data_IF_082449586802
#
_entry.id   IF_082449586802
#
_cell.length_a   1.000
_cell.length_b   1.000
_cell.length_c   1.000
_cell.angle_alpha   90.00
_cell.angle_beta   90.00
_cell.angle_gamma   90.00
#
_symmetry.space_group_name_H-M   'P 1'
#
loop_
_entity.id
_entity.type
_entity.pdbx_description
1 polymer ?
#
# COMPACT_ATOMS: atom_id res chain seq x y z
N UNK A 1 11.32 12.68 105.38
CA UNK A 1 11.63 14.39 104.96
C UNK A 1 13.06 14.99 105.12
N UNK A 2 12.65 16.15 104.40
CA UNK A 2 13.62 17.06 103.93
C UNK A 2 13.80 18.05 104.31
N UNK A 3 15.34 18.76 104.94
CA UNK A 3 15.51 19.85 105.68
C UNK A 3 15.68 20.94 104.48
N UNK A 4 14.70 21.85 104.67
CA UNK A 4 14.74 23.24 103.77
C UNK A 4 16.12 24.38 104.36
N UNK A 5 16.08 25.51 103.70
CA UNK A 5 17.18 26.11 103.28
C UNK A 5 17.07 27.16 105.02
N UNK A 6 16.31 27.19 105.87
CA UNK A 6 15.82 27.87 107.05
C UNK A 6 15.69 26.69 108.40
N UNK A 7 16.26 25.32 107.84
CA UNK A 7 16.30 23.94 108.99
C UNK A 7 15.90 23.38 109.64
N UNK A 8 14.38 23.94 108.58
CA UNK A 8 12.77 23.06 109.43
C UNK A 8 12.91 21.35 108.69
N UNK A 9 12.49 20.53 108.61
CA UNK A 9 12.14 19.66 108.65
C UNK A 9 10.81 19.34 107.48
N UNK A 10 10.47 19.17 106.59
CA UNK A 10 9.39 19.78 105.39
C UNK A 10 9.03 17.88 104.66
N UNK A 11 7.75 17.47 104.55
CA UNK A 11 7.14 16.67 103.49
C UNK A 11 7.80 16.56 101.95
N UNK A 12 8.10 15.84 101.90
CA UNK A 12 8.30 15.71 100.08
C UNK A 12 7.28 16.23 99.08
N UNK A 13 8.01 17.41 98.60
CA UNK A 13 7.11 17.81 97.21
C UNK A 13 7.28 17.10 96.23
N UNK A 14 6.73 16.56 95.55
CA UNK A 14 6.65 15.52 94.38
C UNK A 14 7.47 16.77 93.02
N UNK A 15 8.49 16.46 92.61
CA UNK A 15 9.07 16.92 91.23
C UNK A 15 9.59 18.04 91.96
N UNK A 16 10.04 18.38 93.22
CA UNK A 16 10.68 19.50 93.44
C UNK A 16 12.27 19.25 93.72
N UNK A 17 13.35 19.52 93.10
CA UNK A 17 15.00 19.72 93.50
C UNK A 17 15.56 19.06 94.68
N UNK A 18 16.04 18.86 94.66
CA UNK A 18 16.45 18.49 95.94
C UNK A 18 17.49 19.83 96.02
N UNK A 19 17.23 20.10 97.65
CA UNK A 19 17.99 21.30 98.24
C UNK A 19 16.87 22.74 97.78
N UNK A 20 15.74 22.63 97.21
CA UNK A 20 15.14 24.09 96.60
C UNK A 20 13.89 24.12 97.18
N UNK A 21 14.17 23.86 98.52
CA UNK A 21 12.90 23.95 99.64
C UNK A 21 13.19 25.06 100.29
N UNK A 22 12.33 26.13 100.43
CA UNK A 22 12.28 27.22 101.52
C UNK A 22 11.08 27.83 101.97
N UNK A 23 11.02 27.74 103.56
CA UNK A 23 9.64 28.13 103.90
C UNK A 23 8.74 26.46 103.57
N UNK A 24 8.90 25.40 103.72
CA UNK A 24 7.93 24.49 103.19
C UNK A 24 7.23 24.67 101.72
N UNK A 25 7.97 25.74 101.03
CA UNK A 25 7.36 25.44 99.86
C UNK A 25 8.75 25.13 98.69
N UNK A 26 8.64 24.72 97.75
CA UNK A 26 9.42 24.17 96.12
C UNK A 26 9.87 25.53 95.98
N UNK A 27 10.86 25.71 95.52
CA UNK A 27 11.53 26.91 94.71
C UNK A 27 11.88 26.88 93.23
N UNK A 28 12.37 25.47 93.35
CA UNK A 28 12.82 24.91 91.62
C UNK A 28 12.34 23.63 91.89
N UNK A 29 11.91 23.11 90.42
CA UNK A 29 10.84 21.90 90.44
C UNK A 29 11.94 21.16 89.24
N UNK A 30 11.92 19.79 89.17
CA UNK A 30 12.26 19.43 87.97
C UNK A 30 12.04 19.86 86.56
N UNK A 31 12.81 19.45 85.68
CA UNK A 31 12.48 19.70 84.41
C UNK A 31 11.06 19.27 84.05
N UNK A 32 10.09 20.81 83.10
CA UNK A 32 8.99 20.63 82.81
C UNK A 32 7.73 20.76 83.76
N UNK A 33 8.50 21.09 84.97
CA UNK A 33 7.76 21.28 85.88
C UNK A 33 7.89 23.16 86.55
N UNK A 34 6.85 23.75 87.58
CA UNK A 34 7.19 25.09 87.68
C UNK A 34 6.39 24.98 89.15
N UNK A 35 6.92 26.05 90.24
CA UNK A 35 6.30 25.62 91.27
C UNK A 35 4.76 27.14 91.25
N UNK A 36 4.15 26.77 91.81
CA UNK A 36 2.72 27.31 91.65
C UNK A 36 2.78 28.10 93.35
N UNK A 37 1.57 29.32 93.47
CA UNK A 37 2.04 30.02 94.49
C UNK A 37 2.02 29.33 95.63
N UNK A 38 1.20 27.82 95.89
CA UNK A 38 1.46 27.14 96.94
C UNK A 38 2.92 26.77 97.32
N UNK A 39 3.53 26.82 96.27
CA UNK A 39 4.86 26.02 96.39
C UNK A 39 5.01 24.65 96.05
N UNK A 40 3.69 24.29 95.15
CA UNK A 40 4.08 22.96 94.51
C UNK A 40 4.57 22.44 93.66
N UNK A 41 5.16 21.98 92.78
CA UNK A 41 5.48 21.20 91.23
C UNK A 41 4.60 20.99 90.29
N UNK A 42 3.75 22.44 89.62
CA UNK A 42 2.87 21.78 88.41
C UNK A 42 3.58 21.73 87.20
N UNK A 43 2.86 20.56 86.63
CA UNK A 43 3.62 20.63 85.27
C UNK A 43 2.99 21.26 84.05
N UNK A 44 4.49 22.00 83.66
CA UNK A 44 4.30 23.04 82.60
C UNK A 44 5.04 22.45 81.58
N UNK A 45 4.71 21.40 81.12
CA UNK A 45 5.14 20.66 79.51
C UNK A 45 4.68 21.27 78.29
N UNK A 46 5.21 21.96 77.65
CA UNK A 46 4.51 22.39 76.70
C UNK A 46 4.62 21.63 75.13
N UNK A 47 2.85 21.36 74.68
CA UNK A 47 2.74 20.43 73.45
C UNK A 47 3.78 20.94 72.65
N UNK A 48 4.42 20.05 71.70
CA UNK A 48 5.15 19.98 70.60
C UNK A 48 6.59 20.77 70.70
N UNK A 49 6.70 21.10 72.38
CA UNK A 49 8.25 21.17 72.56
C UNK A 49 8.97 20.42 72.77
N UNK A 50 10.67 20.59 71.87
CA UNK A 50 11.91 19.46 71.96
C UNK A 50 12.34 20.10 72.73
N UNK A 51 12.67 21.56 73.33
CA UNK A 51 13.35 21.56 74.09
C UNK A 51 12.83 23.09 74.73
N UNK A 52 12.77 22.75 76.32
CA UNK A 52 12.02 24.24 77.26
C UNK A 52 12.59 24.47 78.63
N UNK A 53 12.60 25.77 78.80
CA UNK A 53 13.06 26.32 80.22
C UNK A 53 12.15 26.75 80.98
N UNK A 54 12.28 27.60 81.95
CA UNK A 54 11.80 28.23 82.81
C UNK A 54 10.41 28.44 82.61
N UNK A 55 10.74 29.92 81.26
CA UNK A 55 9.78 30.72 80.49
C UNK A 55 9.21 30.34 79.66
N UNK A 56 9.00 28.85 78.85
CA UNK A 56 8.60 28.40 77.96
C UNK A 56 9.44 27.79 77.04
N UNK A 57 8.72 27.07 75.75
CA UNK A 57 9.45 26.53 74.71
C UNK A 57 10.74 27.39 74.28
N UNK A 58 12.13 26.70 74.10
CA UNK A 58 13.08 27.26 73.49
C UNK A 58 13.08 26.77 71.94
N UNK A 59 13.08 25.30 71.61
CA UNK A 59 13.04 24.78 70.22
C UNK A 59 11.58 23.99 70.53
N UNK A 60 11.08 24.29 69.47
CA UNK A 60 9.50 23.50 68.72
C UNK A 60 10.28 22.23 68.28
N UNK A 61 9.39 21.11 68.08
CA UNK A 61 9.84 19.85 67.11
C UNK A 61 9.50 20.44 65.94
N UNK A 62 9.68 19.38 64.86
CA UNK A 62 10.11 19.78 63.18
C UNK A 62 7.98 19.66 63.19
N UNK A 63 7.61 20.59 62.04
CA UNK A 63 6.47 21.62 61.42
C UNK A 63 5.79 21.94 62.91
N UNK A 64 6.49 22.63 63.96
CA UNK A 64 6.16 23.48 64.66
C UNK A 64 6.99 25.01 64.59
N UNK A 65 6.42 25.71 64.87
CA UNK A 65 7.26 27.18 65.35
C UNK A 65 6.55 27.88 66.42
N UNK A 66 7.48 28.27 67.19
CA UNK A 66 8.06 28.98 68.39
C UNK A 66 7.18 30.25 68.24
N UNK A 67 5.95 30.70 69.02
CA UNK A 67 5.15 32.05 69.16
C UNK A 67 5.57 33.02 69.83
N UNK A 68 5.56 33.72 69.67
CA UNK A 68 5.75 35.55 71.13
C UNK A 68 5.42 34.68 72.12
N UNK A 69 4.58 33.75 72.83
CA UNK A 69 4.15 33.47 74.19
C UNK A 69 5.19 32.57 74.34
N UNK A 70 6.30 31.99 74.03
CA UNK A 70 6.67 31.02 74.00
C UNK A 70 5.79 29.22 73.60
N UNK A 71 5.50 29.50 73.23
CA UNK A 71 4.88 28.43 72.65
C UNK A 71 4.85 27.57 71.68
N UNK A 72 4.39 26.12 70.95
CA UNK A 72 4.94 25.71 69.62
C UNK A 72 3.55 26.06 69.03
N UNK A 73 3.15 26.16 68.07
CA UNK A 73 2.33 25.96 67.19
C UNK A 73 2.25 25.45 65.74
N UNK A 74 1.33 24.75 64.92
CA UNK A 74 1.51 24.23 63.75
C UNK A 74 1.88 24.92 62.77
N UNK A 75 2.67 24.49 61.81
CA UNK A 75 2.97 24.82 60.43
C UNK A 75 1.56 24.74 60.01
N UNK A 76 1.12 25.84 58.72
CA UNK A 76 0.50 25.89 57.69
C UNK A 76 1.18 23.92 56.98
N UNK A 77 0.00 23.68 56.76
CA UNK A 77 0.25 22.23 56.03
C UNK A 77 0.90 22.02 54.34
N UNK A 78 0.79 23.89 53.39
CA UNK A 78 1.98 23.58 52.66
C UNK A 78 3.63 24.17 53.05
N UNK A 79 3.72 24.56 54.23
CA UNK A 79 5.05 24.57 54.44
C UNK A 79 5.65 23.01 55.45
N UNK A 80 6.90 23.02 55.08
CA UNK A 80 7.67 22.14 55.65
C UNK A 80 8.35 22.48 56.62
N UNK A 81 8.74 23.84 56.99
CA UNK A 81 9.08 24.63 58.40
C UNK A 81 8.89 25.88 57.75
N UNK A 82 8.34 26.65 59.68
CA UNK A 82 7.57 27.69 59.31
C UNK A 82 8.41 28.63 60.49
N UNK A 83 7.99 30.10 60.17
CA UNK A 83 8.68 30.91 61.29
C UNK A 83 8.25 32.19 61.45
N UNK A 84 7.71 32.38 62.93
CA UNK A 84 7.34 33.46 63.31
C UNK A 84 5.38 33.11 63.16
N UNK A 85 4.87 32.82 62.22
CA UNK A 85 3.81 32.85 61.65
C UNK A 85 3.41 31.16 60.96
N UNK A 86 2.15 30.91 60.89
CA UNK A 86 2.32 29.01 60.33
C UNK A 86 2.05 29.20 58.89
N UNK A 87 2.27 30.42 58.11
CA UNK A 87 2.38 30.67 56.81
C UNK A 87 3.53 30.89 56.28
N UNK A 88 4.55 31.18 57.04
CA UNK A 88 5.54 31.90 56.88
C UNK A 88 6.59 30.19 56.76
N UNK A 89 7.06 29.98 55.44
CA UNK A 89 7.55 28.70 55.23
C UNK A 89 8.53 28.88 55.18
N UNK A 90 9.56 29.22 56.22
CA UNK A 90 10.97 29.43 56.74
C UNK A 90 11.71 28.88 57.45
N UNK A 91 12.59 28.51 57.57
CA UNK A 91 13.58 27.61 58.60
C UNK A 91 13.90 28.64 59.69
N UNK A 92 14.29 29.74 59.10
CA UNK A 92 15.23 30.86 60.68
C UNK A 92 14.96 32.17 60.30
N UNK A 93 14.03 32.72 59.57
CA UNK A 93 13.97 33.78 58.76
C UNK A 93 15.21 34.56 57.65
N UNK A 94 16.22 33.69 57.54
CA UNK A 94 17.15 33.63 56.75
C UNK A 94 16.63 34.07 55.10
N UNK A 95 15.57 33.89 55.25
CA UNK A 95 15.06 34.02 53.57
C UNK A 95 14.95 32.98 52.66
N UNK A 96 15.77 31.67 53.66
CA UNK A 96 15.58 30.13 53.06
C UNK A 96 14.20 29.16 53.44
N UNK A 97 13.73 28.75 52.72
CA UNK A 97 12.23 28.10 53.13
C UNK A 97 11.77 26.86 52.16
N UNK A 98 11.09 26.08 52.58
CA UNK A 98 11.06 24.74 52.30
C UNK A 98 9.80 24.83 52.22
N UNK A 99 9.23 24.27 50.72
CA UNK A 99 7.42 23.83 50.82
C UNK A 99 7.19 22.58 50.52
N UNK A 100 6.25 21.86 51.47
CA UNK A 100 5.95 20.41 50.75
C UNK A 100 5.35 19.85 49.23
N UNK A 101 5.89 18.95 49.38
CA UNK A 101 5.57 18.49 47.99
C UNK A 101 4.42 19.16 47.46
N UNK A 102 4.35 19.40 45.94
CA UNK A 102 2.93 19.73 45.34
C UNK A 102 2.95 21.22 45.53
N UNK A 103 4.01 22.19 46.48
CA UNK A 103 3.85 23.09 46.56
C UNK A 103 4.97 24.02 46.00
N UNK A 104 4.92 25.13 45.46
CA UNK A 104 6.06 26.21 45.10
C UNK A 104 6.47 27.31 45.82
N UNK A 105 7.44 27.41 46.38
CA UNK A 105 8.09 28.92 46.92
C UNK A 105 7.29 30.31 46.22
N UNK A 106 6.84 31.18 46.93
CA UNK A 106 6.09 31.97 46.71
C UNK A 106 6.07 33.36 47.40
N UNK A 107 7.18 34.03 47.44
CA UNK A 107 7.76 34.85 48.77
C UNK A 107 8.21 34.50 49.73
N UNK A 108 7.73 34.97 50.77
CA UNK A 108 7.62 33.92 52.06
C UNK A 108 6.60 33.14 52.46
N UNK A 109 5.52 32.44 51.54
CA UNK A 109 4.77 31.14 51.47
C UNK A 109 4.73 30.31 50.80
N UNK A 110 4.24 29.01 50.76
CA UNK A 110 3.92 28.35 49.33
C UNK A 110 2.50 28.32 48.53
N UNK A 111 2.84 28.66 47.82
CA UNK A 111 1.50 28.00 46.83
C UNK A 111 1.70 26.87 45.54
N UNK A 112 0.65 26.45 45.97
CA UNK A 112 0.13 25.21 45.15
C UNK A 112 0.15 25.13 43.48
N UNK A 113 1.27 24.06 43.40
CA UNK A 113 1.49 23.42 41.64
C UNK A 113 -0.15 23.35 40.55
N UNK A 114 0.15 24.02 39.73
CA UNK A 114 -0.69 23.35 38.67
C UNK A 114 -1.29 21.66 38.66
N UNK A 115 -2.17 20.95 38.57
CA UNK A 115 -2.67 20.13 38.86
C UNK A 115 -2.27 18.62 38.12
N UNK A 116 -1.23 19.16 36.95
CA UNK A 116 -0.48 18.48 36.10
C UNK A 116 1.03 18.12 36.50
N UNK A 117 1.14 18.49 37.28
CA UNK A 117 2.31 18.71 38.36
C UNK A 117 2.76 18.13 39.40
N UNK A 118 3.05 17.08 39.70
CA UNK A 118 3.75 16.72 41.11
C UNK A 118 4.47 17.41 41.83
N UNK A 119 5.90 18.16 40.94
CA UNK A 119 6.64 18.86 41.47
C UNK A 119 6.69 20.17 40.98
N UNK A 120 6.90 21.60 41.12
CA UNK A 120 7.32 22.71 40.51
C UNK A 120 7.84 23.72 41.20
N UNK A 121 8.68 23.97 40.50
CA UNK A 121 9.66 25.47 41.08
C UNK A 121 8.71 26.48 40.67
N UNK A 122 8.33 26.83 39.98
CA UNK A 122 7.39 28.28 39.32
C UNK A 122 5.60 27.85 38.83
N UNK A 123 4.27 28.10 39.04
CA UNK A 123 3.56 27.88 38.64
C UNK A 123 3.23 27.25 37.53
N UNK A 124 3.75 27.32 36.30
CA UNK A 124 4.08 26.97 35.31
C UNK A 124 5.33 26.15 34.77
N UNK A 125 5.85 25.87 36.03
CA UNK A 125 7.26 25.59 35.30
C UNK A 125 7.71 24.33 36.37
N UNK A 126 7.22 23.20 35.94
CA UNK A 126 6.76 21.82 36.40
C UNK A 126 8.20 20.68 35.85
N UNK A 127 8.93 20.65 37.01
CA UNK A 127 9.86 19.25 37.65
C UNK A 127 9.42 18.14 37.05
N UNK A 128 8.49 17.32 37.72
CA UNK A 128 7.91 15.85 37.45
C UNK A 128 6.46 16.10 37.30
N UNK A 129 6.27 15.56 36.55
CA UNK A 129 4.30 15.32 36.41
C UNK A 129 3.70 14.29 36.86
N UNK A 130 2.51 15.28 37.20
CA UNK A 130 1.61 14.42 37.97
C UNK A 130 1.13 13.12 37.26
N UNK A 131 0.53 11.87 37.80
CA UNK A 131 -0.19 10.94 37.16
C UNK A 131 -1.04 11.05 36.32
N UNK A 132 -1.43 10.65 35.07
CA UNK A 132 -1.81 10.70 33.63
C UNK A 132 -1.22 11.82 33.19
N UNK A 133 0.10 12.59 33.27
CA UNK A 133 0.66 13.33 32.53
C UNK A 133 2.22 12.69 32.15
N UNK A 134 2.81 13.37 31.42
CA UNK A 134 4.10 13.15 30.86
C UNK A 134 4.98 14.56 30.60
N UNK A 135 6.05 14.51 30.62
CA UNK A 135 6.58 15.87 30.36
C UNK A 135 6.85 15.63 28.78
N UNK A 136 6.01 16.97 28.20
CA UNK A 136 7.11 17.28 26.65
C UNK A 136 8.36 17.86 26.56
N UNK A 137 8.49 17.70 25.20
CA UNK A 137 9.85 18.32 24.54
C UNK A 137 10.09 19.63 24.95
N UNK A 138 8.93 20.59 25.33
CA UNK A 138 8.95 21.67 25.50
C UNK A 138 9.28 22.00 27.11
N UNK A 139 9.05 20.99 27.63
CA UNK A 139 9.14 20.84 29.13
C UNK A 139 7.51 21.28 30.03
N UNK A 140 6.80 21.02 29.13
CA UNK A 140 5.14 21.28 29.88
C UNK A 140 5.05 19.45 29.81
N UNK A 141 4.09 20.12 31.45
CA UNK A 141 3.08 18.46 31.12
C UNK A 141 1.85 18.09 30.49
N UNK A 142 2.01 17.21 29.63
CA UNK A 142 0.64 16.86 28.73
C UNK A 142 -0.17 16.16 29.31
N UNK A 143 -1.25 15.74 28.66
CA UNK A 143 -2.35 15.00 29.20
C UNK A 143 -1.89 13.72 28.53
N UNK A 144 -1.40 12.31 29.22
CA UNK A 144 -1.34 10.89 28.43
C UNK A 144 -3.03 10.36 27.76
N UNK A 145 -4.05 11.01 28.17
CA UNK A 145 -5.36 10.91 27.66
C UNK A 145 -5.59 11.28 25.99
N UNK A 146 -5.05 12.87 25.61
CA UNK A 146 -4.70 13.43 24.87
C UNK A 146 -3.88 12.94 23.70
N UNK A 147 -3.00 12.04 24.02
CA UNK A 147 -2.24 11.26 22.68
C UNK A 147 -2.67 10.49 22.53
N UNK A 148 -2.88 10.69 21.01
CA UNK A 148 -3.15 9.37 19.95
C UNK A 148 -2.50 9.16 19.28
N UNK A 149 -2.50 7.83 19.18
CA UNK A 149 -1.34 7.10 17.83
C UNK A 149 -0.50 6.09 18.51
N UNK A 150 0.33 6.36 20.11
CA UNK A 150 0.95 5.77 20.89
C UNK A 150 0.78 4.22 21.04
N UNK A 151 1.87 3.44 20.61
CA UNK A 151 1.72 1.94 21.07
C UNK A 151 1.94 1.69 22.59
N UNK A 152 1.49 0.92 22.99
CA UNK A 152 1.65 1.13 24.82
C UNK A 152 1.08 2.05 25.82
N UNK A 153 2.00 2.24 26.72
CA UNK A 153 1.80 2.95 27.99
C UNK A 153 3.25 4.24 27.38
N UNK A 154 2.61 5.23 28.24
CA UNK A 154 2.96 6.42 27.90
C UNK A 154 4.33 6.71 28.64
N UNK A 155 5.76 6.50 29.33
CA UNK A 155 6.16 7.09 29.68
C UNK A 155 6.35 8.83 30.28
N UNK A 156 6.39 8.96 31.93
CA UNK A 156 6.41 10.32 32.56
C UNK A 156 7.27 11.16 31.93
N UNK A 157 8.74 10.95 31.49
CA UNK A 157 9.55 11.49 31.21
C UNK A 157 10.44 11.35 29.43
N UNK A 158 9.64 10.21 28.80
CA UNK A 158 10.03 10.12 27.83
C UNK A 158 9.17 10.19 26.75
N UNK A 159 7.60 10.48 27.20
CA UNK A 159 6.46 10.30 26.23
C UNK A 159 6.62 9.17 25.60
N UNK A 160 5.96 8.91 24.66
CA UNK A 160 5.48 8.06 23.25
C UNK A 160 6.91 7.05 22.90
N UNK A 161 7.06 5.94 23.49
CA UNK A 161 8.48 5.19 22.82
C UNK A 161 8.15 4.93 21.19
N UNK A 162 7.18 4.38 20.84
CA UNK A 162 6.68 3.54 19.83
C UNK A 162 4.70 3.95 19.05
N UNK A 163 5.11 4.26 17.96
CA UNK A 163 3.97 4.69 17.52
C UNK A 163 3.00 3.91 16.81
N UNK A 164 1.65 3.68 16.83
CA UNK A 164 0.80 2.52 16.18
C UNK A 164 1.12 2.49 14.78
N UNK A 165 0.65 2.27 14.04
CA UNK A 165 0.94 2.43 12.70
C UNK A 165 0.16 2.86 11.98
N UNK A 166 0.41 4.17 10.84
CA UNK A 166 -0.17 5.26 10.28
C UNK A 166 0.25 6.08 11.50
N UNK A 167 0.96 6.26 12.22
CA UNK A 167 1.63 7.18 13.05
C UNK A 167 3.60 7.05 12.83
N UNK A 168 3.91 8.07 12.99
CA UNK A 168 5.60 8.57 13.39
C UNK A 168 5.56 9.23 14.20
N UNK A 169 6.70 8.60 15.20
CA UNK A 169 7.35 9.89 16.28
C UNK A 169 7.77 10.94 16.26
N UNK A 170 7.36 11.79 16.70
CA UNK A 170 8.00 13.39 16.57
C UNK A 170 7.93 14.19 18.18
N UNK A 171 8.57 14.47 18.83
CA UNK A 171 8.44 15.49 20.01
C UNK A 171 8.18 14.27 21.12
N UNK A 172 8.44 13.51 21.28
CA UNK A 172 8.01 12.00 22.54
C UNK A 172 6.10 11.86 22.41
N UNK A 173 5.88 12.21 20.91
CA UNK A 173 4.36 12.16 20.59
C UNK A 173 4.43 11.68 19.29
N UNK A 174 3.09 11.21 18.91
CA UNK A 174 2.87 10.42 17.37
C UNK A 174 1.79 11.12 16.86
N UNK A 175 2.24 11.79 15.79
CA UNK A 175 2.10 12.27 14.84
C UNK A 175 1.26 11.51 13.73
N UNK A 176 0.02 11.48 13.26
CA UNK A 176 -0.71 10.69 11.90
C UNK A 176 0.05 11.18 10.31
N UNK A 177 0.32 10.04 9.79
CA UNK A 177 1.36 9.87 8.72
C UNK A 177 0.24 10.59 7.78
N UNK A 178 0.91 11.50 6.07
CA UNK A 178 -0.05 11.61 5.37
C UNK A 178 -0.96 11.06 4.74
N UNK A 179 -2.02 11.40 3.78
CA UNK A 179 -3.27 10.51 3.88
C UNK A 179 -2.58 9.29 2.67
N UNK A 180 -3.79 8.31 3.39
CA UNK A 180 -3.26 6.87 2.81
C UNK A 180 -1.94 6.16 3.04
N UNK A 181 -0.84 6.58 3.82
CA UNK A 181 0.02 6.22 4.20
C UNK A 181 0.01 5.35 5.29
N UNK A 182 0.90 4.05 5.32
CA UNK A 182 0.80 3.21 6.08
C UNK A 182 2.40 3.77 7.20
N UNK A 183 3.34 3.58 6.59
CA UNK A 183 4.46 3.76 7.56
C UNK A 183 4.89 5.09 6.70
N UNK A 184 5.26 6.07 7.67
CA UNK A 184 6.29 7.42 7.08
C UNK A 184 7.86 8.20 8.14
N UNK A 185 8.20 8.76 7.77
CA UNK A 185 9.35 9.13 8.32
C UNK A 185 8.72 10.70 9.26
N UNK A 186 8.14 11.33 8.20
CA UNK A 186 7.40 12.81 8.76
C UNK A 186 6.33 12.77 8.11
N UNK A 187 5.50 13.76 7.73
CA UNK A 187 4.12 14.20 7.43
C UNK A 187 4.24 13.81 5.69
N UNK A 188 5.13 14.56 5.14
CA UNK A 188 5.44 14.19 3.72
C UNK A 188 6.10 13.02 3.31
N UNK A 189 6.43 12.45 3.99
CA UNK A 189 7.71 11.36 3.51
C UNK A 189 6.93 9.64 4.00
N UNK A 190 6.10 9.45 3.12
CA UNK A 190 6.08 8.35 3.16
C UNK A 190 6.57 7.21 2.63
N UNK A 191 6.83 5.64 3.51
CA UNK A 191 7.39 4.71 3.16
C UNK A 191 6.96 3.78 2.59
N UNK A 192 5.52 3.26 2.94
CA UNK A 192 4.31 2.37 2.65
C UNK A 192 2.99 2.67 2.45
N UNK A 193 2.51 2.84 1.35
CA UNK A 193 1.50 3.68 1.25
C UNK A 193 -0.11 1.85 1.76
N UNK A 194 -1.42 2.23 1.82
CA UNK A 194 -2.04 0.88 1.31
C UNK A 194 -2.09 0.81 -0.22
N UNK A 195 -2.68 -0.59 -0.03
CA UNK A 195 -2.91 -1.04 -1.18
C UNK A 195 -3.53 -0.41 -2.50
N UNK A 196 -3.27 -0.22 -3.63
CA UNK A 196 -3.69 0.35 -4.67
C UNK A 196 -2.90 1.60 -5.14
N UNK A 197 -2.27 2.06 -4.31
CA UNK A 197 -1.69 3.34 -3.73
C UNK A 197 0.20 3.37 -4.05
N UNK A 198 0.60 4.04 -5.10
CA UNK A 198 2.07 3.83 -5.23
C UNK A 198 2.53 5.18 -4.55
N UNK A 199 3.91 4.95 -4.65
CA UNK A 199 4.90 5.84 -4.03
C UNK A 199 5.28 6.68 -5.06
N UNK A 200 4.70 7.66 -5.14
CA UNK A 200 5.45 9.01 -6.16
C UNK A 200 6.25 9.97 -5.09
N UNK A 201 7.61 10.45 -5.62
CA UNK A 201 8.32 11.97 -4.40
C UNK A 201 7.69 11.81 -3.05
N UNK A 202 8.03 10.31 -2.55
CA UNK A 202 7.00 9.84 -1.06
C UNK A 202 5.85 10.63 -0.90
N UNK A 203 4.84 11.02 -1.77
CA UNK A 203 3.51 10.23 -1.49
C UNK A 203 2.91 9.11 -2.27
N UNK A 204 1.51 9.33 -1.35
CA UNK A 204 0.83 7.64 -1.99
C UNK A 204 -0.59 8.51 -3.19
N UNK A 205 -0.12 7.97 -4.35
CA UNK A 205 -0.91 8.25 -5.45
C UNK A 205 -1.82 7.00 -5.77
N UNK A 206 -3.09 7.08 -5.84
CA UNK A 206 -3.82 6.10 -6.18
C UNK A 206 -3.61 5.65 -7.50
N UNK A 207 -2.98 3.97 -7.79
CA UNK A 207 -2.65 3.83 -8.82
C UNK A 207 -3.81 4.35 -10.19
N UNK A 208 -5.06 4.63 -10.06
CA UNK A 208 -6.19 5.06 -11.53
C UNK A 208 -5.60 6.17 -12.02
N UNK A 209 -4.90 7.18 -11.19
CA UNK A 209 -4.53 8.54 -11.41
C UNK A 209 -2.80 8.56 -12.16
N UNK A 210 -2.01 7.45 -12.10
CA UNK A 210 -1.17 6.90 -13.03
C UNK A 210 -1.62 6.48 -14.01
N UNK A 211 -1.40 7.12 -15.49
CA UNK A 211 -1.98 7.20 -16.71
C UNK A 211 -1.10 5.40 -17.10
N UNK A 212 -2.37 4.77 -17.62
CA UNK A 212 -2.21 3.16 -18.24
C UNK A 212 -1.67 2.41 -17.21
N UNK A 213 -1.66 2.70 -15.78
CA UNK A 213 -1.46 1.39 -14.63
C UNK A 213 -2.89 1.35 -14.32
N UNK A 214 -2.54 -0.26 -14.44
CA UNK A 214 -3.73 -0.85 -14.06
C UNK A 214 -4.00 -1.96 -12.81
N UNK A 215 -2.51 -2.06 -12.37
CA UNK A 215 -2.08 -3.04 -10.90
C UNK A 215 -1.39 -2.27 -10.41
N UNK A 216 -1.26 -2.70 -8.85
CA UNK A 216 -0.17 -2.39 -7.93
C UNK A 216 0.48 -3.88 -7.24
N UNK A 217 1.70 -3.34 -7.13
CA UNK A 217 2.91 -4.40 -6.34
C UNK A 217 3.49 -3.75 -5.22
N UNK A 218 3.65 -3.82 -3.85
CA UNK A 218 4.66 -3.02 -3.20
C UNK A 218 4.85 -1.26 -3.57
N UNK A 219 3.37 -1.08 -3.38
CA UNK A 219 3.51 0.39 -3.96
C UNK A 219 4.11 1.14 -5.16
N UNK A 220 4.08 0.01 -6.21
CA UNK A 220 4.50 0.28 -7.41
C UNK A 220 3.91 -0.21 -8.21
N UNK A 221 4.00 0.90 -9.43
CA UNK A 221 2.78 -0.37 -10.64
C UNK A 221 3.33 -1.41 -10.99
N UNK A 222 2.57 -2.48 -10.80
CA UNK A 222 3.21 -4.25 -11.47
C UNK A 222 2.43 -4.20 -13.01
N UNK A 223 1.51 -3.37 -13.00
CA UNK A 223 1.05 -4.06 -14.26
C UNK A 223 0.49 -2.67 -15.77
N UNK A 224 0.84 -2.27 -16.56
CA UNK A 224 0.16 -1.28 -17.26
C UNK A 224 -0.66 -1.85 -18.71
N UNK A 225 -1.05 -1.13 -18.76
CA UNK A 225 -1.87 -1.23 -20.09
C UNK A 225 -1.74 -1.64 -21.80
N UNK A 226 -2.43 -2.40 -22.30
CA UNK A 226 -1.27 -2.63 -23.53
C UNK A 226 -0.69 -1.46 -24.29
N UNK A 227 0.38 -2.27 -24.55
CA UNK A 227 1.54 -1.13 -25.47
C UNK A 227 2.28 -0.21 -23.96
N UNK A 228 1.98 -0.60 -23.24
CA UNK A 228 2.75 0.20 -21.95
C UNK A 228 3.61 -0.59 -21.27
N UNK A 229 5.04 -0.17 -21.06
CA UNK A 229 5.91 -1.34 -19.75
C UNK A 229 5.96 -0.40 -18.64
N UNK A 230 6.60 -1.21 -17.65
CA UNK A 230 7.19 -0.01 -16.72
C UNK A 230 8.37 0.36 -16.21
N UNK A 231 8.37 1.53 -15.91
CA UNK A 231 10.23 2.30 -15.89
C UNK A 231 10.63 1.73 -14.58
N UNK A 232 11.92 1.85 -14.70
CA UNK A 232 12.96 1.12 -14.03
C UNK A 232 12.83 0.98 -12.13
N UNK A 233 11.92 2.32 -11.80
CA UNK A 233 11.06 2.73 -11.00
C UNK A 233 10.35 2.24 -10.30
N UNK A 234 9.18 1.97 -11.43
CA UNK A 234 7.75 1.28 -11.01
C UNK A 234 6.65 2.69 -11.04
N UNK A 235 7.02 3.27 -11.45
CA UNK A 235 6.37 4.36 -10.94
C UNK A 235 5.29 5.02 -12.35
N UNK A 236 5.54 4.56 -13.34
CA UNK A 236 5.18 5.00 -14.67
C UNK A 236 4.75 4.12 -15.76
N UNK A 237 4.37 4.25 -16.30
CA UNK A 237 3.88 3.27 -18.05
C UNK A 237 4.65 4.35 -18.54
N UNK A 238 5.57 4.00 -19.47
CA UNK A 238 6.01 4.47 -20.53
C UNK A 238 5.44 2.90 -22.10
N UNK A 239 5.69 4.29 -22.78
CA UNK A 239 5.15 3.24 -24.56
C UNK A 239 5.98 2.33 -24.70
N UNK A 240 5.78 0.81 -24.93
CA UNK A 240 6.66 -0.18 -25.07
C UNK A 240 6.09 -0.76 -26.85
N UNK A 241 7.30 -0.95 -27.75
CA UNK A 241 6.48 -1.59 -28.83
C UNK A 241 6.36 -3.19 -28.57
N UNK A 242 5.11 -3.71 -29.46
CA UNK A 242 4.92 -5.07 -28.80
C UNK A 242 5.64 -5.64 -30.32
N UNK A 243 6.05 -6.33 -30.37
CA UNK A 243 7.18 -6.39 -31.81
C UNK A 243 6.46 -8.14 -32.34
N UNK A 244 5.81 -8.76 -32.01
CA UNK A 244 5.55 -9.50 -31.85
C UNK A 244 4.13 -9.49 -32.73
N UNK A 245 3.18 -8.46 -32.71
CA UNK A 245 1.90 -8.23 -33.09
C UNK A 245 2.28 -7.13 -34.58
N UNK A 246 3.42 -6.81 -34.70
CA UNK A 246 4.28 -6.65 -36.20
C UNK A 246 4.35 -7.36 -36.87
N UNK A 247 5.04 -8.75 -36.47
CA UNK A 247 4.99 -9.93 -36.89
C UNK A 247 3.74 -10.59 -37.40
N UNK A 248 2.62 -10.67 -36.56
CA UNK A 248 1.39 -11.07 -36.99
C UNK A 248 0.98 -10.42 -38.08
N UNK A 249 1.07 -9.27 -38.19
CA UNK A 249 0.90 -8.32 -39.32
C UNK A 249 1.55 -8.68 -40.72
N UNK A 250 2.82 -8.56 -40.66
CA UNK A 250 4.15 -8.88 -41.52
C UNK A 250 3.54 -10.62 -42.31
N UNK A 251 3.07 -11.90 -41.25
CA UNK A 251 2.22 -12.79 -41.83
C UNK A 251 1.41 -12.61 -42.42
N UNK A 252 0.31 -11.98 -41.59
CA UNK A 252 -1.09 -11.83 -42.57
C UNK A 252 -1.13 -11.39 -44.13
N UNK A 253 -0.18 -10.57 -44.16
CA UNK A 253 -0.16 -9.72 -45.82
C UNK A 253 0.78 -10.37 -46.28
N UNK A 254 1.72 -11.63 -46.33
CA UNK A 254 2.53 -12.79 -46.66
C UNK A 254 1.71 -13.62 -47.17
N UNK A 255 0.17 -14.44 -46.54
CA UNK A 255 -0.53 -14.91 -46.59
C UNK A 255 -1.67 -14.38 -47.73
N UNK A 256 -2.07 -13.15 -47.41
CA UNK A 256 -2.72 -12.53 -48.61
C UNK A 256 -1.94 -12.50 -49.74
N UNK A 257 -0.90 -12.36 -49.99
CA UNK A 257 -0.21 -12.16 -51.48
C UNK A 257 0.05 -13.31 -51.92
N UNK A 258 0.02 -14.63 -50.83
CA UNK A 258 0.02 -16.00 -51.76
C UNK A 258 -1.26 -16.86 -52.08
N UNK A 259 -2.13 -16.17 -51.68
CA UNK A 259 -3.61 -16.05 -52.09
C UNK A 259 -4.03 -15.38 -53.20
N UNK A 260 -3.42 -14.25 -53.40
CA UNK A 260 -3.60 -13.96 -55.03
C UNK A 260 -3.16 -14.36 -55.42
N UNK A 261 -1.81 -14.73 -55.30
CA UNK A 261 -0.69 -15.33 -56.37
C UNK A 261 -1.63 -16.80 -57.03
N UNK A 262 -1.92 -17.51 -56.34
CA UNK A 262 -3.04 -18.98 -56.39
C UNK A 262 -4.14 -18.45 -56.80
N UNK A 263 -4.78 -17.34 -56.52
CA UNK A 263 -5.97 -16.98 -57.69
C UNK A 263 -5.83 -16.28 -58.85
N UNK A 264 -4.47 -16.17 -59.32
CA UNK A 264 -4.03 -15.68 -60.71
C UNK A 264 -3.39 -17.11 -61.57
N UNK A 265 -2.68 -17.94 -60.49
CA UNK A 265 -2.28 -19.01 -61.76
C UNK A 265 -3.73 -19.83 -61.75
N UNK A 266 -4.80 -20.18 -60.79
CA UNK A 266 -6.03 -20.53 -61.46
C UNK A 266 -7.18 -19.29 -62.58
N UNK A 267 -6.82 -18.33 -62.06
CA UNK A 267 -7.31 -17.50 -63.34
C UNK A 267 -6.30 -17.75 -64.79
N UNK A 268 -5.34 -18.05 -64.66
CA UNK A 268 -4.21 -18.62 -66.21
C UNK A 268 -5.09 -19.75 -66.60
N UNK A 269 -4.76 -20.53 -65.77
CA UNK A 269 -5.46 -22.18 -65.98
C UNK A 269 -6.79 -22.09 -66.82
N UNK A 270 -7.63 -21.45 -66.10
CA UNK A 270 -8.99 -21.38 -66.73
C UNK A 270 -8.91 -20.53 -68.15
N UNK A 271 -8.10 -19.47 -68.49
CA UNK A 271 -7.83 -18.91 -69.94
C UNK A 271 -7.60 -19.60 -70.78
N UNK A 272 -6.66 -20.20 -70.16
CA UNK A 272 -5.68 -21.18 -71.47
C UNK A 272 -7.07 -22.48 -71.62
N UNK A 273 -7.61 -23.11 -70.66
CA UNK A 273 -8.42 -23.98 -71.07
C UNK A 273 -9.88 -23.75 -71.55
N UNK A 274 -10.61 -22.18 -71.39
CA UNK A 274 -11.17 -21.73 -72.30
C UNK A 274 -11.14 -21.33 -73.94
N UNK A 275 -9.56 -21.02 -74.11
CA UNK A 275 -9.21 -20.91 -75.17
C UNK A 275 -9.50 -22.02 -76.06
N UNK A 276 -8.48 -23.53 -75.46
CA UNK A 276 -8.67 -24.64 -76.00
C UNK A 276 -10.08 -24.99 -76.36
N UNK A 277 -11.01 -24.52 -75.28
CA UNK A 277 -11.81 -25.31 -76.01
C UNK A 277 -12.53 -24.55 -77.32
N UNK A 278 -12.35 -23.25 -77.49
CA UNK A 278 -13.18 -22.36 -78.29
C UNK A 278 -12.34 -22.67 -79.62
N UNK A 279 -11.14 -23.20 -79.59
CA UNK A 279 -10.65 -23.43 -81.35
C UNK A 279 -10.90 -25.16 -81.37
N UNK A 280 -11.41 -25.55 -80.10
CA UNK A 280 -12.15 -27.47 -81.00
C UNK A 280 -13.17 -27.04 -81.48
N UNK A 281 -14.18 -26.26 -80.84
CA UNK A 281 -15.43 -25.59 -81.02
C UNK A 281 -15.52 -25.34 -83.06
N UNK A 282 -14.56 -24.63 -83.57
CA UNK A 282 -14.62 -24.83 -84.75
C UNK A 282 -14.24 -25.54 -85.71
N UNK A 283 -13.45 -26.62 -85.53
CA UNK A 283 -13.13 -27.32 -86.74
C UNK A 283 -13.85 -28.97 -86.27
N UNK A 284 -14.45 -29.10 -85.28
CA UNK A 284 -15.49 -30.25 -84.83
C UNK A 284 -16.18 -30.16 -84.09
N UNK A 285 -17.58 -31.09 -84.27
CA UNK A 285 -18.75 -31.21 -84.03
C UNK A 285 -18.58 -32.89 -82.79
N UNK A 286 -18.61 -32.41 -81.22
CA UNK A 286 -19.18 -33.44 -80.86
C UNK A 286 -20.00 -33.73 -80.47
N UNK A 287 -20.46 -34.72 -80.20
CA UNK A 287 -22.65 -35.20 -79.94
C UNK A 287 -22.49 -36.37 -78.87
N UNK A 288 -22.87 -37.11 -78.43
CA UNK A 288 -23.63 -37.93 -77.59
C UNK A 288 -24.27 -39.16 -79.27
N UNK A 289 -23.84 -39.97 -79.17
CA UNK A 289 -24.03 -41.33 -80.25
C UNK A 289 -25.39 -41.73 -80.01
N UNK A 290 -26.10 -41.76 -78.45
CA UNK A 290 -27.35 -42.04 -78.77
C UNK A 290 -28.46 -40.53 -78.35
N UNK A 291 -27.86 -39.55 -78.64
CA UNK A 291 -28.95 -38.57 -79.15
C UNK A 291 -28.81 -38.19 -80.92
N UNK A 292 -28.48 -39.08 -81.41
CA UNK A 292 -27.83 -38.58 -83.21
C UNK A 292 -28.97 -39.92 -84.06
N UNK A 293 -30.00 -39.37 -84.60
CA UNK A 293 -30.41 -40.23 -85.99
C UNK A 293 -29.78 -41.03 -87.01
N UNK A 294 -28.43 -40.80 -86.83
CA UNK A 294 -27.14 -42.11 -87.69
C UNK A 294 -27.34 -43.33 -87.66
N UNK A 295 -27.35 -44.22 -88.60
CA UNK A 295 -26.85 -45.54 -88.49
C UNK A 295 -25.47 -45.50 -88.57
N UNK A 296 -24.65 -46.05 -87.30
CA UNK A 296 -23.43 -46.53 -87.24
C UNK A 296 -23.02 -47.43 -87.73
N UNK A 297 -21.90 -48.06 -87.71
CA UNK A 297 -21.24 -49.66 -88.23
C UNK A 297 -20.21 -49.81 -87.47
N UNK A 298 -20.17 -50.72 -86.83
CA UNK A 298 -18.40 -51.35 -86.40
C UNK A 298 -17.37 -51.37 -87.52
N UNK A 299 -16.29 -50.79 -86.90
CA UNK A 299 -15.06 -50.94 -87.42
C UNK A 299 -14.23 -52.19 -87.31
N UNK A 300 -14.89 -52.65 -85.37
CA UNK A 300 -13.67 -52.87 -84.57
C UNK A 300 -12.97 -52.09 -83.50
N UNK A 301 -12.97 -53.00 -82.57
CA UNK A 301 -12.27 -52.08 -81.30
C UNK A 301 -13.17 -51.18 -80.38
N UNK A 302 -14.40 -51.42 -80.83
CA UNK A 302 -15.64 -49.94 -79.98
C UNK A 302 -15.43 -48.79 -81.20
N UNK A 303 -14.42 -48.62 -82.09
CA UNK A 303 -15.02 -47.79 -83.00
C UNK A 303 -15.73 -48.07 -83.99
N UNK A 304 -16.70 -47.21 -84.41
CA UNK A 304 -18.00 -46.87 -84.89
C UNK A 304 -17.98 -45.89 -86.18
N UNK A 305 -18.68 -45.96 -87.19
CA UNK A 305 -18.82 -45.28 -88.45
C UNK A 305 -19.84 -45.02 -89.17
N UNK A 306 -20.14 -43.67 -89.74
CA UNK A 306 -21.66 -43.83 -90.67
C UNK A 306 -21.34 -44.56 -91.77
N UNK A 307 -20.09 -44.82 -92.30
CA UNK A 307 -19.55 -45.00 -94.01
C UNK A 307 -18.49 -46.06 -93.57
N UNK A 308 -18.62 -46.74 -93.96
CA UNK A 308 -17.57 -48.06 -94.44
C UNK A 308 -16.71 -47.56 -96.05
N UNK A 309 -17.46 -47.29 -97.02
CA UNK A 309 -16.99 -47.00 -98.40
C UNK A 309 -17.65 -45.52 -98.64
N UNK A 310 -16.20 -44.70 -98.92
CA UNK A 310 -16.70 -43.57 -99.92
C UNK A 310 -16.75 -43.29 -101.38
N UNK A 311 -18.17 -43.11 -101.57
CA UNK A 311 -18.69 -42.91 -103.04
C UNK A 311 -18.74 -41.68 -103.45
N UNK A 312 -17.32 -41.10 -104.40
CA UNK A 312 -17.34 -39.79 -105.41
C UNK A 312 -17.94 -39.72 -106.27
N UNK A 313 -18.80 -38.93 -106.64
CA UNK A 313 -19.64 -38.63 -107.13
C UNK A 313 -20.58 -39.00 -107.62
N UNK A 314 -21.46 -39.72 -106.93
CA UNK A 314 -22.88 -40.36 -106.93
C UNK A 314 -23.47 -40.56 -108.53
N UNK A 315 -22.44 -41.21 -109.65
CA UNK A 315 -23.06 -41.67 -110.57
C UNK A 315 -22.64 -40.44 -111.72
N UNK A 316 -22.77 -39.65 -111.32
CA UNK A 316 -22.11 -38.27 -112.13
C UNK A 316 -20.52 -38.29 -112.32
N UNK A 317 -20.43 -37.68 -113.60
CA UNK A 317 -18.52 -37.29 -113.73
C UNK A 317 -17.90 -36.11 -112.78
N UNK A 318 -16.65 -36.65 -112.56
CA UNK A 318 -16.18 -35.62 -111.84
C UNK A 318 -15.34 -34.32 -111.78
N UNK A 319 -15.43 -33.14 -111.82
CA UNK A 319 -14.41 -32.11 -112.11
C UNK A 319 -13.24 -32.05 -112.15
N UNK A 320 -12.59 -31.85 -112.67
CA UNK A 320 -11.44 -31.80 -112.52
C UNK A 320 -11.00 -30.71 -111.73
N UNK A 321 -9.54 -31.00 -110.72
CA UNK A 321 -9.50 -29.90 -110.31
C UNK A 321 -10.36 -29.05 -109.02
N UNK A 322 -11.60 -29.57 -108.67
CA UNK A 322 -12.63 -29.06 -107.69
C UNK A 322 -12.29 -30.04 -106.86
N UNK A 323 -12.73 -29.64 -105.36
CA UNK A 323 -12.44 -30.13 -104.21
C UNK A 323 -13.65 -30.59 -103.98
N UNK A 324 -13.91 -31.69 -103.58
CA UNK A 324 -15.42 -32.55 -102.89
C UNK A 324 -15.39 -33.11 -101.68
N UNK A 325 -16.01 -32.22 -100.63
CA UNK A 325 -16.06 -32.58 -99.33
C UNK A 325 -17.12 -34.02 -99.03
N UNK A 326 -16.88 -34.57 -98.01
CA UNK A 326 -17.90 -35.52 -97.33
C UNK A 326 -17.48 -35.77 -95.77
N UNK A 327 -18.74 -35.58 -95.12
CA UNK A 327 -18.29 -35.92 -93.82
C UNK A 327 -18.50 -37.93 -93.32
N UNK A 328 -17.71 -37.47 -92.83
CA UNK A 328 -17.68 -39.08 -91.75
C UNK A 328 -17.69 -38.40 -90.57
N UNK A 329 -18.79 -39.53 -89.58
CA UNK A 329 -18.92 -39.53 -88.47
C UNK A 329 -18.40 -40.56 -87.82
N UNK A 330 -17.27 -40.19 -86.78
CA UNK A 330 -16.52 -41.57 -86.09
C UNK A 330 -17.13 -41.33 -84.66
N UNK A 331 -17.71 -42.86 -83.55
CA UNK A 331 -17.77 -42.54 -82.88
C UNK A 331 -17.12 -43.71 -82.00
N UNK A 332 -16.99 -43.82 -80.63
CA UNK A 332 -16.49 -44.73 -79.72
C UNK A 332 -17.59 -45.03 -78.90
N UNK A 333 -17.66 -46.08 -78.97
CA UNK A 333 -18.41 -47.10 -78.05
C UNK A 333 -17.97 -47.17 -76.70
N UNK A 334 -16.66 -47.35 -76.53
CA UNK A 334 -16.13 -47.41 -75.69
C UNK A 334 -16.07 -46.68 -74.64
N UNK A 335 -15.45 -46.67 -73.08
CA UNK A 335 -15.55 -45.77 -71.80
C UNK A 335 -14.42 -44.68 -72.07
N UNK A 336 -13.26 -45.75 -72.77
CA UNK A 336 -11.14 -44.75 -72.64
C UNK A 336 -11.75 -44.16 -73.99
N UNK A 337 -11.00 -42.92 -73.48
CA UNK A 337 -10.73 -41.60 -74.49
C UNK A 337 -9.90 -42.66 -75.54
N UNK A 338 -10.14 -42.09 -76.47
CA UNK A 338 -9.50 -42.52 -77.98
C UNK A 338 -9.34 -41.33 -79.06
N UNK A 339 -7.76 -41.39 -79.24
CA UNK A 339 -7.20 -40.85 -80.25
C UNK A 339 -6.87 -40.96 -81.75
N UNK A 340 -7.87 -40.49 -82.70
CA UNK A 340 -8.17 -40.87 -84.04
C UNK A 340 -7.46 -39.98 -85.26
N UNK A 341 -6.87 -40.46 -85.88
CA UNK A 341 -6.25 -39.96 -87.55
C UNK A 341 -6.32 -40.87 -88.28
N UNK A 342 -6.58 -40.40 -88.90
CA UNK A 342 -7.26 -40.98 -90.37
C UNK A 342 -6.11 -40.56 -91.41
N UNK A 343 -5.82 -41.65 -92.19
CA UNK A 343 -4.12 -42.00 -92.99
C UNK A 343 -4.77 -42.52 -94.30
N UNK A 344 -4.34 -42.04 -95.22
CA UNK A 344 -4.40 -43.52 -96.53
C UNK A 344 -2.99 -44.41 -96.89
N UNK A 345 -3.30 -45.59 -97.07
CA UNK A 345 -2.38 -46.78 -97.29
C UNK A 345 -1.59 -46.02 -98.47
N UNK A 346 -2.19 -45.98 -99.26
CA UNK A 346 -1.39 -45.76 -100.82
C UNK A 346 -1.67 -44.30 -101.28
N UNK A 347 -0.33 -43.93 -102.17
CA UNK A 347 0.02 -42.51 -102.88
C UNK A 347 -0.74 -42.84 -104.16
N UNK A 348 -1.79 -41.49 -104.45
CA UNK A 348 -2.54 -42.10 -105.92
C UNK A 348 -2.11 -40.64 -106.49
N UNK A 349 -1.58 -40.62 -107.87
CA UNK A 349 -1.71 -39.86 -108.45
C UNK A 349 -2.87 -38.99 -108.84
N UNK A 350 -3.82 -39.66 -108.71
CA UNK A 350 -4.75 -38.67 -109.38
C UNK A 350 -6.03 -37.98 -108.65
N UNK A 351 -5.57 -38.66 -107.50
CA UNK A 351 -6.04 -37.67 -106.49
C UNK A 351 -5.48 -37.58 -104.89
N UNK A 352 -5.86 -36.30 -104.10
CA UNK A 352 -5.20 -36.00 -102.94
C UNK A 352 -6.50 -36.12 -102.27
N UNK A 353 -6.58 -36.82 -100.80
CA UNK A 353 -7.38 -36.71 -99.78
C UNK A 353 -6.49 -35.72 -98.46
N UNK A 354 -7.43 -34.93 -97.60
CA UNK A 354 -6.75 -34.35 -96.84
C UNK A 354 -8.05 -34.54 -96.18
N UNK A 355 -8.11 -34.60 -94.36
CA UNK A 355 -8.96 -34.52 -93.31
C UNK A 355 -8.73 -33.77 -92.77
N UNK A 356 -10.20 -32.83 -91.76
CA UNK A 356 -10.15 -32.13 -91.32
C UNK A 356 -11.17 -31.95 -89.88
N UNK A 357 -10.81 -32.43 -88.83
CA UNK A 357 -9.19 -32.41 -88.39
C UNK A 357 -8.37 -33.42 -88.76
N UNK A 358 -6.82 -33.09 -88.66
CA UNK A 358 -6.11 -34.20 -89.14
C UNK A 358 -6.08 -35.64 -88.32
N UNK A 359 -6.26 -34.78 -86.42
CA UNK A 359 -6.13 -35.47 -85.38
C UNK A 359 -7.37 -35.50 -84.60
N UNK A 360 -8.22 -36.11 -83.84
CA UNK A 360 -9.55 -35.97 -82.76
C UNK A 360 -8.79 -36.82 -81.78
N UNK A 361 -9.47 -36.06 -80.72
CA UNK A 361 -10.05 -37.05 -79.57
C UNK A 361 -11.17 -37.91 -79.13
N UNK A 362 -12.13 -38.34 -79.12
CA UNK A 362 -13.21 -38.80 -78.77
C UNK A 362 -13.41 -39.68 -77.41
N UNK A 363 -14.30 -38.96 -76.59
CA UNK A 363 -14.52 -39.71 -75.19
C UNK A 363 -15.71 -41.05 -75.27
#
# INVERSE_FOLDING_TARGET
>A
MIKDQNGKCNNNIQYCLNNSYVNGKCVECLNTYSPNLNGECINTKIEYCKEQNTYGCKRCKERYYLTKDMKCLKCDDKCETCYGTSTYCMTDGSGCGICNKGYYRNGKGCSKCEKECLTCNQKDKCIICGEGYFMSSTGICKSTTTIKGCKGEIDKEYGCRECLTGYYLINKECSKCGNKCITCLNEKECNKCEDEYIIINKECIHYSNINKCKETKNNKCSKCSFWYGINEEGTKCNKEIVWWMIMIIIIIILIIIIIIIIIIIIMINYIIKRKEKKEQEKTTTIFKISQSNIKFISLGDGIITNKKEIEIGEGEEIEVNKEIRELICIGNENKEKKKIQISSKEENEKYSIRTNPNIITIE
#
